data_IF_067370387469
#
_entry.id   IF_067370387469
#
_cell.length_a   1.000
_cell.length_b   1.000
_cell.length_c   1.000
_cell.angle_alpha   90.00
_cell.angle_beta   90.00
_cell.angle_gamma   90.00
#
_symmetry.space_group_name_H-M   'P 1'
#
loop_
_entity.id
_entity.type
_entity.pdbx_description
1 polymer ?
#
# COMPACT_ATOMS: atom_id res chain seq x y z
N UNK A 1 19.17 15.38 3.21
CA UNK A 1 18.02 15.85 4.70
C UNK A 1 18.80 14.94 5.89
N UNK A 2 18.26 15.59 7.48
CA UNK A 2 19.42 15.61 8.27
C UNK A 2 18.70 14.13 8.90
N UNK A 3 17.57 13.67 8.78
CA UNK A 3 16.66 12.54 9.00
C UNK A 3 17.35 11.33 9.08
N UNK A 4 18.32 10.81 7.75
CA UNK A 4 19.09 9.45 7.62
C UNK A 4 18.27 8.57 7.13
N UNK A 5 16.83 8.23 6.92
CA UNK A 5 15.89 7.68 6.95
C UNK A 5 15.75 7.07 5.48
N UNK A 6 15.78 5.53 5.11
CA UNK A 6 15.64 5.35 3.91
C UNK A 6 14.90 5.72 2.80
N UNK A 7 14.29 5.61 1.96
CA UNK A 7 13.67 6.03 1.45
C UNK A 7 12.98 5.40 0.18
N UNK A 8 12.10 5.11 -0.30
CA UNK A 8 11.02 5.03 -1.29
C UNK A 8 10.35 6.00 -2.08
N UNK A 9 10.82 7.02 -3.16
CA UNK A 9 9.87 7.88 -3.37
C UNK A 9 8.92 7.49 -4.57
N UNK A 10 7.82 8.06 -4.14
CA UNK A 10 6.49 7.36 -5.05
C UNK A 10 5.82 8.91 -5.53
N UNK A 11 6.45 9.38 -6.97
CA UNK A 11 5.69 10.82 -7.28
C UNK A 11 4.38 10.39 -8.02
N UNK A 12 3.91 10.75 -8.03
CA UNK A 12 1.93 9.62 -7.71
C UNK A 12 1.70 10.60 -8.83
N UNK A 13 0.78 10.14 -10.19
CA UNK A 13 -0.02 10.54 -11.18
C UNK A 13 -1.25 10.77 -10.70
N UNK A 14 -1.74 11.73 -10.94
CA UNK A 14 -3.16 12.29 -10.34
C UNK A 14 -3.52 13.18 -11.83
N UNK A 15 -4.66 12.95 -12.26
CA UNK A 15 -5.01 13.72 -13.87
C UNK A 15 -6.42 14.29 -13.60
N UNK A 16 -7.12 13.50 -12.84
CA UNK A 16 -8.71 12.98 -12.94
C UNK A 16 -9.19 13.53 -11.11
N UNK A 17 -10.61 14.25 -11.29
CA UNK A 17 -11.23 14.40 -10.19
C UNK A 17 -12.11 13.64 -9.82
N UNK A 18 -12.75 12.91 -10.58
CA UNK A 18 -13.49 11.03 -10.55
C UNK A 18 -13.24 9.99 -11.50
N UNK A 19 -14.09 9.17 -11.56
CA UNK A 19 -13.94 8.03 -12.29
C UNK A 19 -14.94 8.63 -13.75
N UNK A 20 -14.59 7.99 -14.55
CA UNK A 20 -14.75 8.41 -16.42
C UNK A 20 -13.64 9.37 -16.96
N UNK A 21 -13.08 10.10 -16.09
CA UNK A 21 -11.60 11.15 -16.73
C UNK A 21 -12.16 12.54 -15.99
N UNK A 22 -13.03 12.76 -15.04
CA UNK A 22 -13.65 14.00 -14.36
C UNK A 22 -12.53 15.03 -14.57
N UNK A 23 -12.79 16.45 -15.08
CA UNK A 23 -12.09 17.31 -14.63
C UNK A 23 -11.51 17.80 -13.19
N UNK A 24 -10.54 17.96 -13.35
CA UNK A 24 -9.87 18.52 -12.27
C UNK A 24 -10.31 20.01 -11.54
N UNK A 25 -10.49 19.92 -10.17
CA UNK A 25 -10.98 21.21 -9.57
C UNK A 25 -9.78 21.78 -9.29
N UNK A 26 -10.09 22.73 -8.69
CA UNK A 26 -9.33 23.91 -8.22
C UNK A 26 -7.96 23.52 -6.94
N UNK A 27 -8.83 22.80 -6.20
CA UNK A 27 -8.12 22.02 -4.87
C UNK A 27 -7.17 21.33 -5.85
N UNK A 28 -7.22 20.94 -6.61
CA UNK A 28 -6.06 19.30 -7.20
C UNK A 28 -5.41 19.78 -8.07
N UNK A 29 -5.39 21.44 -8.07
CA UNK A 29 -3.96 22.16 -9.62
C UNK A 29 -2.46 21.77 -9.35
N UNK A 30 -1.91 21.55 -7.82
CA UNK A 30 -1.03 21.60 -7.90
C UNK A 30 -0.43 19.59 -7.79
N UNK A 31 -1.52 18.97 -7.97
CA UNK A 31 -1.07 17.42 -8.30
C UNK A 31 -0.76 16.99 -9.53
N UNK A 32 -1.88 17.53 -10.40
CA UNK A 32 -2.34 17.56 -11.89
C UNK A 32 -1.08 17.34 -12.79
N UNK A 33 -0.70 16.09 -13.04
CA UNK A 33 0.16 15.85 -14.31
C UNK A 33 -0.45 15.37 -15.57
N UNK A 34 0.19 15.56 -16.63
CA UNK A 34 -0.22 14.39 -18.00
C UNK A 34 0.49 13.64 -18.16
N UNK A 35 0.13 12.26 -18.17
CA UNK A 35 1.40 10.82 -18.27
C UNK A 35 2.70 11.28 -18.74
N UNK A 36 2.98 11.53 -20.10
CA UNK A 36 3.93 12.59 -20.75
C UNK A 36 4.81 13.05 -19.70
N UNK A 37 4.16 14.56 -18.65
CA UNK A 37 4.89 15.02 -17.81
C UNK A 37 5.17 14.14 -16.41
N UNK A 38 4.25 12.81 -15.71
CA UNK A 38 4.75 11.92 -15.27
C UNK A 38 6.01 11.14 -15.23
N UNK A 39 6.01 10.99 -16.47
CA UNK A 39 6.84 9.91 -17.49
C UNK A 39 8.22 10.76 -17.36
N UNK A 40 8.28 12.11 -17.52
CA UNK A 40 9.53 12.93 -17.57
C UNK A 40 10.15 13.19 -16.25
N UNK A 41 9.17 13.38 -15.19
CA UNK A 41 9.61 13.51 -14.01
C UNK A 41 10.24 12.39 -13.46
N UNK A 42 9.46 10.86 -13.47
CA UNK A 42 10.13 9.72 -13.14
C UNK A 42 11.78 9.69 -13.92
N UNK A 43 11.69 9.57 -15.43
CA UNK A 43 13.06 9.70 -16.23
C UNK A 43 14.31 10.73 -15.48
N UNK A 44 13.99 11.93 -14.62
CA UNK A 44 14.67 12.60 -14.19
C UNK A 44 14.98 12.16 -12.64
N UNK A 45 13.84 11.98 -11.99
CA UNK A 45 13.97 11.63 -10.57
C UNK A 45 14.92 10.34 -10.44
N UNK A 46 14.58 9.25 -11.22
CA UNK A 46 15.66 7.73 -11.44
C UNK A 46 16.85 8.28 -11.90
N UNK A 47 17.92 8.98 -12.09
CA UNK A 47 19.02 9.64 -12.33
C UNK A 47 19.38 10.26 -10.91
N UNK A 48 18.44 11.26 -10.10
CA UNK A 48 18.79 11.23 -9.00
C UNK A 48 19.02 10.60 -7.90
N UNK A 49 18.13 9.69 -8.23
CA UNK A 49 17.90 9.05 -6.75
C UNK A 49 18.98 7.78 -6.92
N UNK A 50 19.39 7.17 -7.90
CA UNK A 50 19.85 6.26 -8.15
C UNK A 50 21.69 6.62 -7.78
N UNK A 51 21.59 7.96 -7.60
CA UNK A 51 22.89 8.52 -7.00
C UNK A 51 22.97 8.52 -5.60
N UNK A 52 22.21 8.40 -5.05
CA UNK A 52 21.91 8.43 -3.50
C UNK A 52 21.70 6.89 -2.82
N UNK A 53 22.55 7.06 -2.03
CA UNK A 53 22.74 5.44 -0.71
C UNK A 53 21.06 5.28 -0.11
N UNK A 54 20.84 4.18 -0.46
CA UNK A 54 19.47 4.18 0.77
C UNK A 54 18.10 4.96 0.22
N UNK A 55 18.48 5.09 -1.44
CA UNK A 55 17.18 5.61 -1.72
C UNK A 55 16.90 5.25 -3.41
N UNK A 56 15.27 4.78 -3.53
CA UNK A 56 14.57 4.00 -4.45
C UNK A 56 13.12 4.95 -5.10
N UNK A 57 13.15 4.61 -6.59
CA UNK A 57 11.81 4.81 -7.01
C UNK A 57 10.87 3.96 -7.02
N UNK A 58 9.75 4.36 -6.82
CA UNK A 58 8.20 3.33 -7.64
C UNK A 58 7.17 4.35 -8.26
N UNK A 59 6.67 3.66 -9.01
CA UNK A 59 5.57 4.24 -9.41
C UNK A 59 4.12 4.44 -8.69
N UNK A 60 3.52 5.39 -8.92
CA UNK A 60 2.45 5.19 -8.00
C UNK A 60 1.33 5.81 -8.88
N UNK A 61 -0.37 5.38 -8.84
CA UNK A 61 -1.33 6.01 -9.24
C UNK A 61 -1.60 6.70 -8.15
N UNK A 62 -2.71 8.11 -7.57
CA UNK A 62 -3.17 8.26 -6.60
C UNK A 62 -4.60 7.60 -6.48
N UNK A 63 -5.33 6.98 -7.13
CA UNK A 63 -6.36 6.25 -7.24
C UNK A 63 -7.16 5.92 -8.31
N UNK A 64 -8.29 4.50 -8.58
CA UNK A 64 -8.47 4.82 -10.02
C UNK A 64 -9.94 5.85 -10.08
N UNK A 65 -10.33 6.99 -9.50
CA UNK A 65 -10.56 7.97 -9.05
C UNK A 65 -10.05 9.30 -10.58
N UNK A 66 -8.30 9.11 -10.16
CA UNK A 66 -7.45 9.71 -10.06
C UNK A 66 -6.92 10.11 -11.87
N UNK A 67 -7.22 8.72 -12.45
CA UNK A 67 -6.39 8.36 -13.64
C UNK A 67 -7.07 7.15 -14.34
N UNK A 68 -6.88 7.59 -15.58
CA UNK A 68 -7.70 6.46 -16.58
C UNK A 68 -7.31 4.99 -16.94
N UNK A 69 -8.20 3.95 -17.40
CA UNK A 69 -7.22 3.00 -17.38
C UNK A 69 -6.19 3.25 -18.76
N UNK A 70 -5.95 4.02 -19.59
CA UNK A 70 -5.63 4.50 -21.03
C UNK A 70 -3.92 4.50 -19.79
N UNK A 71 -3.96 5.29 -19.00
CA UNK A 71 -3.20 5.97 -17.99
C UNK A 71 -2.52 5.13 -17.35
N UNK A 72 -3.24 4.19 -16.52
CA UNK A 72 -2.99 3.05 -16.02
C UNK A 72 -1.47 2.26 -17.08
N UNK A 73 -2.28 1.87 -18.10
CA UNK A 73 -1.59 0.77 -19.23
C UNK A 73 -0.54 1.82 -19.93
N UNK A 74 -0.54 2.87 -19.97
CA UNK A 74 0.62 3.40 -20.67
C UNK A 74 2.15 3.40 -19.89
N UNK A 75 1.27 4.34 -18.32
CA UNK A 75 2.77 4.05 -17.51
C UNK A 75 3.54 2.43 -17.20
N UNK A 76 2.99 1.65 -16.63
CA UNK A 76 2.87 0.43 -16.64
C UNK A 76 3.94 -0.18 -18.04
N UNK A 77 3.52 0.33 -18.96
CA UNK A 77 3.95 -0.42 -20.44
C UNK A 77 5.23 0.52 -20.54
N UNK A 78 5.35 1.52 -20.50
CA UNK A 78 6.82 2.55 -20.24
C UNK A 78 8.00 2.23 -19.33
N UNK A 79 7.40 1.78 -18.05
CA UNK A 79 8.11 1.72 -17.01
C UNK A 79 9.33 -0.13 -16.29
N UNK A 80 10.05 0.23 -15.93
CA UNK A 80 10.27 -1.07 -15.41
C UNK A 80 9.40 -1.80 -14.54
N UNK A 81 9.96 -3.08 -15.11
CA UNK A 81 9.12 -4.59 -14.36
C UNK A 81 9.70 -4.57 -12.92
N UNK A 82 10.66 -4.06 -12.43
CA UNK A 82 11.47 -4.57 -11.12
C UNK A 82 10.84 -3.67 -9.88
N UNK A 83 9.95 -1.85 -10.49
CA UNK A 83 9.79 -1.15 -9.52
C UNK A 83 8.84 -1.29 -9.04
N UNK A 84 8.58 -0.60 -7.74
CA UNK A 84 7.29 -0.92 -7.04
C UNK A 84 6.05 -0.01 -7.66
N UNK A 85 5.00 -0.40 -7.46
CA UNK A 85 3.68 0.37 -8.14
C UNK A 85 2.85 0.69 -6.59
N UNK A 86 2.11 1.37 -6.60
CA UNK A 86 1.35 1.81 -5.37
C UNK A 86 0.25 2.41 -5.76
N UNK A 87 -0.84 1.96 -5.06
CA UNK A 87 -2.26 3.09 -5.58
C UNK A 87 -3.29 3.01 -4.82
N UNK A 88 -3.87 3.59 -4.07
CA UNK A 88 -5.09 4.03 -3.32
C UNK A 88 -6.16 3.25 -3.48
N UNK A 89 -6.68 2.38 -2.91
CA UNK A 89 -7.78 1.46 -3.71
C UNK A 89 -9.02 1.16 -2.70
N UNK A 90 -10.41 1.21 -2.75
CA UNK A 90 -11.06 0.76 -1.95
C UNK A 90 -11.28 1.27 -0.25
N UNK A 91 -10.59 2.09 -0.06
CA UNK A 91 -10.31 3.00 1.09
C UNK A 91 -11.96 3.10 1.92
N UNK A 92 -12.69 3.75 0.98
CA UNK A 92 -13.90 4.22 0.65
C UNK A 92 -15.37 3.80 0.64
N UNK A 93 -16.20 3.33 1.16
CA UNK A 93 -17.65 2.91 0.41
C UNK A 93 -18.23 4.04 -0.61
N UNK A 94 -17.74 5.06 -0.64
CA UNK A 94 -18.14 5.96 -1.52
C UNK A 94 -17.58 5.81 -3.17
N UNK A 95 -16.24 5.23 -2.97
CA UNK A 95 -15.43 4.79 -3.97
C UNK A 95 -15.90 3.42 -4.76
N UNK A 96 -16.36 2.65 -3.75
CA UNK A 96 -16.88 1.19 -4.20
C UNK A 96 -18.35 1.46 -4.95
N UNK A 97 -18.88 2.75 -4.34
CA UNK A 97 -20.45 2.88 -4.81
C UNK A 97 -20.52 3.76 -6.40
N UNK A 98 -19.43 4.36 -6.37
CA UNK A 98 -19.03 5.37 -7.58
C UNK A 98 -18.08 4.51 -8.88
N UNK A 99 -17.42 3.51 -8.14
CA UNK A 99 -16.24 2.70 -9.03
C UNK A 99 -17.77 1.71 -9.38
N UNK A 100 -18.85 1.16 -9.08
CA UNK A 100 -20.02 0.05 -9.62
C UNK A 100 -20.66 1.22 -10.47
N UNK A 101 -21.28 2.05 -10.18
CA UNK A 101 -21.89 3.11 -10.89
C UNK A 101 -21.23 3.41 -12.18
N UNK A 102 -19.56 3.49 -12.53
CA UNK A 102 -19.05 3.85 -13.35
C UNK A 102 -18.70 2.58 -14.70
N UNK A 103 -18.79 1.27 -13.86
CA UNK A 103 -17.98 0.24 -14.64
C UNK A 103 -18.61 -1.04 -14.31
N UNK A 104 -19.89 -1.01 -13.23
CA UNK A 104 -20.34 -2.11 -13.11
C UNK A 104 -19.69 -3.19 -12.47
N UNK A 105 -18.13 -2.92 -11.78
CA UNK A 105 -17.30 -3.41 -10.67
C UNK A 105 -16.82 -2.99 -9.46
N UNK A 106 -16.73 -3.66 -8.92
CA UNK A 106 -16.07 -2.96 -7.51
C UNK A 106 -14.45 -2.71 -7.81
N UNK A 107 -14.08 -1.50 -7.08
CA UNK A 107 -12.41 -1.09 -7.30
C UNK A 107 -11.26 -2.20 -7.29
N UNK A 108 -11.23 -3.20 -6.39
CA UNK A 108 -10.55 -3.89 -6.59
C UNK A 108 -10.47 -5.48 -7.53
N UNK A 109 -11.78 -5.58 -8.24
CA UNK A 109 -12.12 -6.63 -8.83
C UNK A 109 -12.17 -5.52 -10.33
N UNK A 110 -12.16 -4.58 -10.17
CA UNK A 110 -11.74 -3.48 -12.09
C UNK A 110 -9.93 -3.66 -12.00
N UNK A 111 -9.83 -3.91 -10.76
CA UNK A 111 -7.89 -3.44 -11.28
C UNK A 111 -7.72 -5.05 -11.44
N UNK A 112 -8.25 -6.05 -10.95
CA UNK A 112 -7.51 -7.50 -11.42
C UNK A 112 -8.62 -8.49 -12.58
N UNK A 113 -9.22 -7.41 -12.85
CA UNK A 113 -10.04 -7.98 -14.66
C UNK A 113 -9.09 -7.20 -15.41
N UNK A 114 -8.80 -5.93 -14.95
CA UNK A 114 -8.29 -4.56 -16.30
C UNK A 114 -6.69 -4.82 -16.19
N UNK A 115 -5.62 -4.98 -14.79
CA UNK A 115 -4.59 -5.13 -15.26
C UNK A 115 -3.74 -6.29 -14.21
N UNK A 116 -2.48 -6.55 -15.05
CA UNK A 116 -1.94 -7.62 -14.01
C UNK A 116 -1.03 -6.94 -13.04
N UNK A 117 -1.79 -7.67 -12.08
CA UNK A 117 -1.31 -7.54 -10.56
C UNK A 117 -0.62 -8.47 -9.77
N UNK A 118 1.08 -7.81 -9.95
CA UNK A 118 1.64 -8.66 -9.01
C UNK A 118 1.97 -8.31 -7.71
N UNK A 119 3.48 -9.25 -7.38
CA UNK A 119 4.31 -8.70 -6.18
C UNK A 119 4.66 -7.52 -6.17
N UNK A 120 4.72 -6.99 -7.54
CA UNK A 120 5.28 -5.42 -7.43
C UNK A 120 4.40 -4.56 -6.77
N UNK A 121 2.85 -4.73 -6.90
CA UNK A 121 2.05 -3.88 -6.49
C UNK A 121 1.71 -3.46 -4.74
N UNK A 122 1.77 -2.70 -3.81
CA UNK A 122 1.35 -2.20 -3.03
C UNK A 122 -0.14 -1.57 -3.25
N UNK A 123 -1.40 -2.49 -2.69
CA UNK A 123 -2.71 -1.67 -2.85
C UNK A 123 -3.10 -1.01 -1.41
N UNK A 124 -3.06 -0.08 -1.22
CA UNK A 124 -3.27 0.80 0.00
C UNK A 124 -4.07 0.86 0.34
N UNK A 125 -4.75 0.97 1.53
CA UNK A 125 -5.95 0.47 2.66
C UNK A 125 -6.47 -0.56 2.20
N UNK A 126 -6.95 -0.85 0.42
CA UNK A 126 -7.76 -2.22 0.47
C UNK A 126 -8.77 -2.42 1.35
N UNK A 127 -9.49 -1.75 2.21
CA UNK A 127 -10.13 -1.54 3.69
C UNK A 127 -11.62 -2.47 3.25
N UNK A 128 -12.32 -1.93 1.46
CA UNK A 128 -13.51 -2.85 1.16
C UNK A 128 -12.71 -3.79 0.47
N UNK A 129 -12.46 -5.14 0.66
CA UNK A 129 -12.44 -6.14 0.06
C UNK A 129 -12.86 -6.99 0.20
N UNK A 130 -14.10 -7.76 -1.03
CA UNK A 130 -14.74 -8.66 -0.01
C UNK A 130 -14.00 -10.11 -0.78
N UNK A 131 -14.73 -11.33 -0.44
CA UNK A 131 -14.24 -12.67 -0.38
C UNK A 131 -13.24 -12.84 -1.30
N UNK A 132 -13.33 -12.69 -2.95
CA UNK A 132 -12.95 -12.99 -3.79
C UNK A 132 -12.21 -12.29 -4.41
N UNK A 133 -12.16 -10.89 -4.28
CA UNK A 133 -11.41 -10.22 -3.70
C UNK A 133 -9.88 -9.97 -2.93
N UNK A 134 -10.12 -10.23 -1.45
CA UNK A 134 -9.58 -11.10 -0.88
C UNK A 134 -8.44 -11.88 -1.38
N UNK A 135 -8.87 -13.09 -2.22
CA UNK A 135 -8.28 -14.01 -2.65
C UNK A 135 -7.57 -13.79 -3.74
N UNK A 136 -8.02 -12.73 -4.49
CA UNK A 136 -6.95 -12.34 -5.71
C UNK A 136 -5.59 -11.78 -5.63
N UNK A 137 -6.38 -11.08 -4.53
CA UNK A 137 -4.70 -9.97 -3.07
C UNK A 137 -4.14 -11.42 -2.92
N UNK A 138 -4.49 -12.14 -2.40
CA UNK A 138 -3.38 -12.87 -1.38
C UNK A 138 -2.73 -13.68 -2.86
N UNK A 139 -3.47 -14.48 -3.69
CA UNK A 139 -2.67 -14.89 -5.02
C UNK A 139 -1.84 -14.49 -5.80
N UNK A 140 -2.22 -12.93 -5.90
CA UNK A 140 -0.92 -12.05 -7.09
C UNK A 140 -0.12 -11.41 -5.98
N UNK A 141 0.03 -12.06 -4.89
CA UNK A 141 1.13 -11.85 -3.73
C UNK A 141 1.78 -10.64 -4.00
N UNK A 142 0.13 -8.85 -3.49
CA UNK A 142 0.46 -8.12 -3.69
C UNK A 142 0.35 -7.56 -2.34
N UNK A 143 1.09 -6.81 -1.60
CA UNK A 143 0.75 -5.95 -0.61
C UNK A 143 -0.27 -5.08 -0.17
N UNK A 144 -0.87 -5.46 0.85
CA UNK A 144 -2.02 -4.80 1.24
C UNK A 144 -0.93 -3.50 2.46
N UNK A 145 -1.14 -2.40 1.70
CA UNK A 145 -0.66 -1.22 2.66
C UNK A 145 -1.76 -1.06 3.67
N UNK A 146 -1.40 -1.46 4.79
CA UNK A 146 -2.43 -1.13 5.82
C UNK A 146 -2.11 0.38 6.83
N UNK A 147 -2.91 1.28 6.74
CA UNK A 147 -2.77 2.54 7.57
C UNK A 147 -3.71 2.46 9.09
N UNK A 148 -3.69 1.60 9.59
CA UNK A 148 -4.71 1.39 10.84
C UNK A 148 -5.14 2.76 11.43
N UNK A 149 -4.56 3.71 12.24
CA UNK A 149 -4.42 5.11 12.51
C UNK A 149 -5.46 6.12 11.73
N UNK A 150 -5.29 6.34 10.29
CA UNK A 150 -5.57 7.18 9.47
C UNK A 150 -6.88 6.45 9.23
N UNK A 151 -6.75 5.04 8.88
CA UNK A 151 -8.39 4.69 8.54
C UNK A 151 -9.19 4.48 9.55
N UNK A 152 -8.92 4.67 10.80
CA UNK A 152 -9.46 4.62 11.95
C UNK A 152 -9.91 5.77 12.15
N UNK A 153 -8.51 7.19 12.11
CA UNK A 153 -9.27 8.36 12.23
C UNK A 153 -10.06 8.97 11.11
N UNK A 154 -10.14 8.81 10.05
CA UNK A 154 -11.42 9.28 8.68
C UNK A 154 -12.50 7.87 8.85
N UNK A 155 -12.80 6.99 9.43
CA UNK A 155 -13.31 6.06 9.63
C UNK A 155 -13.40 5.24 8.55
N UNK A 156 -12.74 4.79 7.77
CA UNK A 156 -12.59 3.53 6.70
C UNK A 156 -13.34 2.91 6.50
N UNK A 157 -13.33 1.70 7.88
CA UNK A 157 -13.85 0.43 8.07
C UNK A 157 -12.39 -0.86 8.74
N UNK A 158 -12.86 -1.83 8.32
CA UNK A 158 -11.75 -2.54 9.18
C UNK A 158 -11.55 -3.57 8.19
N UNK A 159 -10.37 -3.53 7.61
CA UNK A 159 -10.13 -4.57 6.25
C UNK A 159 -9.99 -6.35 6.70
N UNK A 160 -10.71 -6.94 6.15
CA UNK A 160 -10.35 -8.82 6.40
C UNK A 160 -9.07 -9.23 6.42
N UNK A 161 -8.48 -8.64 7.84
CA UNK A 161 -7.15 -8.90 7.72
C UNK A 161 -6.66 -10.41 8.02
N UNK A 162 -8.00 -11.35 8.94
CA UNK A 162 -7.82 -12.53 9.14
C UNK A 162 -7.83 -13.56 8.00
N UNK A 163 -8.56 -13.46 7.21
CA UNK A 163 -9.08 -13.93 6.15
C UNK A 163 -7.71 -13.68 5.18
N UNK A 164 -7.36 -13.11 4.61
CA UNK A 164 -6.34 -12.50 3.83
C UNK A 164 -5.25 -13.52 4.48
N UNK A 165 -4.53 -13.37 5.73
CA UNK A 165 -3.63 -14.09 6.31
C UNK A 165 -3.41 -15.34 5.99
N UNK A 166 -4.57 -15.48 6.30
CA UNK A 166 -4.80 -17.83 5.77
C UNK A 166 -4.69 -17.81 5.20
N UNK A 167 -5.04 -16.83 3.89
CA UNK A 167 -4.64 -17.07 1.98
C UNK A 167 -3.06 -16.88 1.96
N UNK A 168 -2.33 -16.84 2.75
CA UNK A 168 -0.90 -16.26 2.75
C UNK A 168 -0.86 -14.76 2.10
N UNK A 169 -1.89 -13.62 2.25
CA UNK A 169 -1.66 -12.82 1.61
C UNK A 169 -0.30 -12.04 2.38
N UNK A 170 0.20 -10.64 1.54
CA UNK A 170 1.33 -10.43 2.48
C UNK A 170 0.87 -8.60 2.96
N UNK A 171 1.25 -8.09 3.99
CA UNK A 171 0.94 -7.12 4.32
C UNK A 171 1.93 -5.99 4.86
N UNK A 172 1.87 -4.45 5.12
CA UNK A 172 2.82 -3.96 5.63
C UNK A 172 1.96 -2.56 6.04
N UNK A 173 2.57 -1.95 7.39
CA UNK A 173 1.77 -0.84 7.77
C UNK A 173 2.64 0.75 7.11
N UNK A 174 1.40 1.42 7.07
CA UNK A 174 1.68 2.78 6.77
C UNK A 174 1.33 3.90 8.01
N UNK A 175 1.98 5.03 8.22
CA UNK A 175 1.33 6.37 8.73
C UNK A 175 0.52 7.09 8.24
N UNK A 176 0.27 7.01 6.95
CA UNK A 176 -0.45 8.09 5.78
C UNK A 176 -0.50 9.36 6.11
N UNK A 177 -1.74 9.58 6.63
CA UNK A 177 -1.82 11.22 7.06
C UNK A 177 -1.16 11.35 8.62
N UNK A 178 -0.41 10.90 8.95
CA UNK A 178 0.38 10.60 10.35
C UNK A 178 -0.10 11.67 11.39
N UNK A 179 -1.54 10.84 11.63
CA UNK A 179 -2.02 11.39 13.00
C UNK A 179 -1.28 10.78 14.30
N UNK A 180 -0.68 9.65 13.56
CA UNK A 180 0.07 8.32 14.56
C UNK A 180 1.43 8.08 13.55
N UNK A 181 2.55 8.31 14.65
CA UNK A 181 3.59 8.04 14.30
C UNK A 181 4.72 7.02 14.97
N UNK A 182 3.71 5.79 15.01
CA UNK A 182 4.12 4.75 16.00
C UNK A 182 3.67 3.17 15.80
N UNK A 183 4.77 2.44 15.34
CA UNK A 183 5.06 1.25 14.79
C UNK A 183 3.93 -0.03 15.79
N UNK A 184 4.29 0.67 17.60
CA UNK A 184 2.95 -0.09 18.53
C UNK A 184 2.00 0.48 18.43
N UNK A 185 1.27 1.23 17.90
CA UNK A 185 -0.35 1.55 17.49
C UNK A 185 -0.40 0.95 16.35
N UNK A 186 -0.09 0.84 14.94
CA UNK A 186 -0.42 0.42 13.80
C UNK A 186 -0.70 -0.86 13.91
N UNK A 187 0.16 -2.06 14.84
CA UNK A 187 0.29 -3.59 14.81
C UNK A 187 -0.58 -3.68 16.12
N UNK A 188 -0.62 -3.40 17.34
CA UNK A 188 -1.76 -3.34 17.98
C UNK A 188 -2.91 -2.96 17.69
N UNK A 189 -3.34 -1.89 16.83
CA UNK A 189 -4.75 -1.46 16.46
C UNK A 189 -5.04 -2.43 15.08
N UNK A 190 -4.51 -3.08 14.23
CA UNK A 190 -4.73 -3.95 12.99
C UNK A 190 -5.07 -5.16 13.97
N UNK A 191 -4.49 -6.04 14.96
CA UNK A 191 -5.61 -6.84 15.60
C UNK A 191 -6.84 -6.56 16.18
N UNK A 192 -6.40 -5.35 17.24
CA UNK A 192 -7.52 -5.33 17.86
C UNK A 192 -8.93 -4.31 17.04
N UNK A 193 -8.62 -4.44 16.17
CA UNK A 193 -9.56 -4.26 15.50
C UNK A 193 -10.33 -5.45 14.74
N UNK A 194 -9.66 -6.62 14.49
CA UNK A 194 -9.92 -7.66 14.08
C UNK A 194 -10.86 -8.30 15.14
N UNK A 195 -10.39 -8.13 16.34
CA UNK A 195 -10.69 -8.40 17.58
C UNK A 195 -12.15 -8.08 18.13
N UNK A 196 -11.99 -6.84 17.74
CA UNK A 196 -13.61 -5.99 18.15
C UNK A 196 -15.15 -7.10 17.09
N UNK A 197 -14.11 -6.82 15.85
CA UNK A 197 -15.43 -6.98 14.51
C UNK A 197 -15.86 -8.62 14.90
N UNK A 198 -14.75 -9.50 15.41
CA UNK A 198 -15.16 -10.69 15.53
C UNK A 198 -14.93 -11.33 17.63
N UNK A 199 -15.30 -10.09 17.91
CA UNK A 199 -15.23 -10.65 19.46
C UNK A 199 -14.59 -11.87 19.78
N UNK A 200 -13.83 -11.49 19.16
CA UNK A 200 -12.45 -12.93 19.88
C UNK A 200 -11.26 -12.29 20.02
N UNK A 201 -10.47 -13.05 20.76
CA UNK A 201 -9.00 -13.15 21.05
C UNK A 201 -8.23 -13.45 19.96
N UNK A 202 -7.11 -12.91 19.81
CA UNK A 202 -5.83 -13.74 19.15
C UNK A 202 -6.00 -14.22 17.66
N UNK A 203 -6.63 -13.10 16.77
CA UNK A 203 -6.92 -13.20 15.77
C UNK A 203 -6.02 -13.52 14.30
N UNK A 204 -4.77 -13.07 14.61
CA UNK A 204 -3.91 -13.11 13.48
C UNK A 204 -2.53 -13.70 14.20
N UNK A 205 -2.91 -14.83 13.82
CA UNK A 205 -1.91 -15.39 13.74
C UNK A 205 -1.12 -16.41 12.50
N UNK A 206 0.07 -17.01 12.53
CA UNK A 206 0.06 -18.24 11.52
C UNK A 206 0.01 -19.71 11.90
N UNK A 207 0.33 -20.63 10.85
CA UNK A 207 -0.41 -22.20 11.22
C UNK A 207 1.15 -22.75 12.42
N UNK A 208 2.17 -21.85 12.38
CA UNK A 208 3.80 -22.23 12.78
C UNK A 208 4.42 -21.19 13.46
N UNK A 209 3.70 -20.26 13.87
CA UNK A 209 3.15 -19.19 14.54
C UNK A 209 2.49 -18.59 15.81
N UNK A 210 2.03 -19.27 16.50
CA UNK A 210 0.91 -18.50 17.24
C UNK A 210 0.89 -17.60 18.14
N UNK A 211 2.23 -16.94 18.01
CA UNK A 211 2.67 -15.37 18.79
C UNK A 211 1.78 -14.16 17.77
N UNK A 212 1.00 -13.18 18.02
CA UNK A 212 0.49 -12.06 17.52
C UNK A 212 1.69 -11.05 17.07
N UNK A 213 1.90 -11.14 17.92
CA UNK A 213 3.01 -10.06 17.97
C UNK A 213 4.48 -10.36 17.10
N UNK A 214 5.03 -11.65 16.65
CA UNK A 214 5.32 -12.13 15.94
C UNK A 214 5.09 -12.07 14.72
N UNK A 215 3.99 -12.56 14.68
CA UNK A 215 3.34 -13.06 13.29
C UNK A 215 3.51 -11.25 12.71
N UNK A 216 2.75 -10.33 13.33
CA UNK A 216 2.45 -9.16 13.01
C UNK A 216 3.95 -7.65 12.66
N UNK A 217 4.62 -8.72 13.51
CA UNK A 217 6.05 -7.88 12.90
C UNK A 217 6.64 -7.96 11.92
N UNK A 218 7.16 -9.50 11.84
CA UNK A 218 7.20 -10.52 10.71
C UNK A 218 6.48 -10.48 9.44
N UNK A 219 5.24 -10.02 9.59
CA UNK A 219 4.55 -10.00 8.18
C UNK A 219 4.80 -8.48 7.79
N UNK A 220 4.80 -7.70 8.73
CA UNK A 220 5.23 -6.38 8.08
C UNK A 220 6.17 -5.62 8.35
N UNK A 221 7.30 -6.47 8.30
CA UNK A 221 8.41 -6.39 7.65
C UNK A 221 9.11 -6.88 6.50
N UNK A 222 8.36 -7.84 6.10
CA UNK A 222 8.77 -8.78 5.12
C UNK A 222 7.94 -7.74 3.73
N UNK A 223 6.23 -7.71 4.08
CA UNK A 223 5.49 -6.56 2.91
C UNK A 223 6.23 -5.10 3.20
N UNK A 224 6.67 -5.02 3.92
CA UNK A 224 7.05 -3.40 4.15
C UNK A 224 8.03 -3.22 2.69
N UNK A 225 9.07 -4.32 3.18
CA UNK A 225 10.11 -4.42 2.35
C UNK A 225 10.64 -4.45 1.29
N UNK A 226 9.10 -5.52 0.90
CA UNK A 226 8.45 -5.49 -0.48
C UNK A 226 7.46 -4.72 -1.00
N UNK A 227 6.85 -3.69 -0.44
CA UNK A 227 6.08 -2.67 -1.11
C UNK A 227 7.24 -1.23 -1.38
N UNK A 228 8.22 -1.40 -0.48
CA UNK A 228 9.72 -0.34 -0.88
C UNK A 228 10.44 -0.85 -2.15
N UNK A 229 10.68 -2.05 -2.28
CA UNK A 229 11.52 -2.48 -3.37
C UNK A 229 13.11 -2.33 -2.66
N UNK A 230 13.46 -2.69 -1.56
CA UNK A 230 14.50 -2.30 -0.80
C UNK A 230 14.95 -3.48 -0.20
N UNK A 231 16.37 -3.68 -0.15
CA UNK A 231 16.71 -4.64 0.80
C UNK A 231 16.87 -4.71 2.14
N UNK A 232 16.04 -4.09 2.49
CA UNK A 232 15.66 -4.70 4.21
C UNK A 232 14.56 -5.43 4.98
N UNK A 233 13.66 -5.42 5.76
CA UNK A 233 13.10 -5.87 6.99
C UNK A 233 13.83 -7.23 7.53
N UNK A 234 15.08 -7.59 7.23
CA UNK A 234 16.04 -8.68 7.18
C UNK A 234 17.46 -8.12 7.98
N UNK A 235 17.59 -9.28 8.83
CA UNK A 235 19.21 -8.98 9.38
C UNK A 235 19.70 -10.12 8.88
N UNK A 236 20.35 -10.04 7.43
CA UNK A 236 20.87 -11.32 6.57
C UNK A 236 21.95 -10.54 6.20
N UNK A 237 22.91 -11.29 5.21
CA UNK A 237 23.97 -11.07 4.26
C UNK A 237 23.47 -10.45 3.54
N UNK A 238 23.89 -9.09 2.77
CA UNK A 238 22.84 -8.53 1.75
C UNK A 238 21.91 -7.94 1.96
N UNK A 239 21.78 -7.48 2.88
CA UNK A 239 20.55 -6.49 3.17
C UNK A 239 21.31 -5.18 4.07
N UNK A 240 20.66 -4.61 3.97
CA UNK A 240 20.95 -2.75 4.58
C UNK A 240 21.01 -3.15 5.89
N UNK A 241 21.59 -2.42 6.73
CA UNK A 241 21.96 -2.57 7.95
C UNK A 241 20.85 -1.69 8.55
N UNK A 242 19.40 -2.09 8.66
CA UNK A 242 18.59 -1.30 9.21
C UNK A 242 17.89 -2.32 10.71
N UNK A 243 18.16 -1.49 11.90
CA UNK A 243 17.61 -2.10 12.92
C UNK A 243 17.01 -1.33 14.11
N UNK A 244 16.29 -1.34 15.09
CA UNK A 244 16.15 -0.92 16.56
C UNK A 244 16.50 -1.92 17.58
N UNK A 245 17.10 -1.10 18.54
CA UNK A 245 17.30 -1.31 19.55
C UNK A 245 16.64 -0.99 20.80
N UNK A 246 15.44 -1.89 21.39
CA UNK A 246 14.78 -2.09 22.70
C UNK A 246 15.29 -1.69 24.11
N UNK A 247 14.75 -0.89 25.00
CA UNK A 247 15.14 -0.62 25.94
C UNK A 247 15.58 -2.22 26.84
N UNK A 248 16.63 -2.73 27.19
CA UNK A 248 16.64 -3.70 27.93
C UNK A 248 16.67 -3.66 29.39
N UNK A 249 16.18 -2.21 30.21
CA UNK A 249 16.10 -1.80 31.04
C UNK A 249 14.49 -1.78 31.39
N UNK A 250 13.25 -1.59 30.84
CA UNK A 250 12.39 -1.79 30.53
C UNK A 250 11.76 -3.17 31.44
N UNK A 251 11.11 -3.27 32.39
CA UNK A 251 11.05 -4.40 33.15
C UNK A 251 10.11 -5.52 31.90
#
# INVERSE_FOLDING_TARGET
>A
SHSGIGLTLLPVLYSHSGFGGQAPNDGQRRFINSTEQYLDLQSRLKALLAAQPAQALGLCFHSLRAVTPEQIATVLAASDKACPVHIHIAEQQKEVDDCLAWSGRRPLQWLYENVEVDERWCLVHATHAEADEVTAMAKSRAIAGLCLTTEANLGDGIFPAVDFLAQGGRMGIGSDSHVSLSVVEELRWLEYGQRLRDQRRNRLYGANQPMVGRTLFDAALDGGAQALGQPIGELAVGKRADWIVLDGRDP
#
